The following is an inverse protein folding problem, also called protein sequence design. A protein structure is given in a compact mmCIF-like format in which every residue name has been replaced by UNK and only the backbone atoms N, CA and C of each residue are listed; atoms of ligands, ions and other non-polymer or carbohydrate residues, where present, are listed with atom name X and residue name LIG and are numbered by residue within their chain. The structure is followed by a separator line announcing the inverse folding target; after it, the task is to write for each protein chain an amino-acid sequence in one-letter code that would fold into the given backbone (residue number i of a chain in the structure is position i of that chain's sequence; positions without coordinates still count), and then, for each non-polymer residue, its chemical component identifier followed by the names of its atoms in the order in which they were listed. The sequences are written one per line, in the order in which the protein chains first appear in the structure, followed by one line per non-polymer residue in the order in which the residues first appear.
data_IF_326804402619
#
_entry.id   IF_326804402619
#
_cell.length_a   1.000
_cell.length_b   1.000
_cell.length_c   1.000
_cell.angle_alpha   90.00
_cell.angle_beta   90.00
_cell.angle_gamma   90.00
#
_symmetry.space_group_name_H-M   'P 1'
#
loop_
_entity.id
_entity.type
_entity.pdbx_description
1 polymer ?
#
# COMPACT_ATOMS: atom_id res chain seq x y z
N UNK A 1 65.56 -58.87 -4.48
CA UNK A 1 64.04 -58.92 -5.29
C UNK A 1 63.33 -58.24 -3.78
N UNK A 2 61.90 -57.71 -4.61
CA UNK A 2 60.80 -56.81 -3.45
C UNK A 2 61.64 -55.57 -2.62
N UNK A 3 61.36 -54.83 -3.09
CA UNK A 3 61.33 -53.12 -2.51
C UNK A 3 59.13 -53.42 -2.23
N UNK A 4 59.57 -53.15 -0.89
CA UNK A 4 57.97 -52.59 -0.36
C UNK A 4 57.75 -51.23 0.28
N UNK A 5 57.28 -50.08 -1.06
CA UNK A 5 57.37 -48.72 -0.46
C UNK A 5 55.64 -48.61 0.54
N UNK A 6 55.47 -48.68 1.65
CA UNK A 6 54.77 -48.36 2.13
C UNK A 6 54.33 -46.59 1.77
N UNK A 7 53.12 -46.42 0.52
CA UNK A 7 52.56 -45.10 0.92
C UNK A 7 51.70 -44.85 1.94
N UNK A 8 52.06 -44.05 2.54
CA UNK A 8 50.69 -43.56 4.22
C UNK A 8 49.62 -42.46 3.33
N UNK A 9 48.37 -42.84 2.96
CA UNK A 9 47.35 -42.09 2.43
C UNK A 9 46.87 -41.01 3.61
N UNK A 10 47.20 -39.68 3.78
CA UNK A 10 47.02 -38.43 4.38
C UNK A 10 45.69 -38.39 3.77
N UNK A 11 44.11 -38.73 4.58
CA UNK A 11 43.01 -38.37 4.28
C UNK A 11 43.12 -37.15 4.77
N UNK A 12 43.01 -35.68 3.82
CA UNK A 12 42.45 -34.57 4.39
C UNK A 12 40.55 -34.54 4.75
N UNK A 13 40.43 -34.80 5.53
CA UNK A 13 39.25 -34.26 6.23
C UNK A 13 39.09 -32.70 5.55
N UNK A 14 38.72 -32.28 4.88
CA UNK A 14 37.64 -31.06 4.61
C UNK A 14 36.74 -31.34 5.33
N UNK A 15 36.40 -30.67 6.62
CA UNK A 15 35.56 -29.85 7.07
C UNK A 15 34.85 -28.77 6.66
N UNK A 16 33.88 -29.42 5.33
CA UNK A 16 32.94 -28.38 5.03
C UNK A 16 32.22 -27.86 6.43
N UNK A 17 32.62 -26.81 6.80
CA UNK A 17 32.07 -25.57 7.40
C UNK A 17 30.56 -25.51 6.61
N UNK A 18 29.47 -26.50 6.73
CA UNK A 18 27.94 -26.24 6.74
C UNK A 18 27.40 -25.17 7.35
N UNK A 19 27.54 -23.66 7.05
CA UNK A 19 26.82 -22.86 7.85
C UNK A 19 25.75 -23.27 7.66
N UNK A 20 25.21 -23.61 8.64
CA UNK A 20 22.94 -24.16 9.25
C UNK A 20 22.79 -22.32 8.30
N UNK A 21 22.09 -22.86 7.24
CA UNK A 21 21.10 -21.12 6.27
C UNK A 21 20.21 -21.54 7.69
N UNK A 22 20.17 -19.94 8.22
CA UNK A 22 18.84 -19.17 9.17
C UNK A 22 17.62 -19.26 8.52
N UNK A 23 16.71 -20.37 9.47
CA UNK A 23 15.70 -21.15 8.72
C UNK A 23 14.57 -20.26 7.87
N UNK A 24 15.22 -18.37 8.52
CA UNK A 24 14.13 -17.50 7.75
C UNK A 24 14.69 -16.87 6.87
N UNK A 25 15.77 -17.18 6.42
CA UNK A 25 17.07 -16.56 5.26
C UNK A 25 16.28 -17.00 3.74
N UNK A 26 15.85 -16.22 2.96
CA UNK A 26 15.94 -16.26 1.40
C UNK A 26 17.07 -16.06 1.02
N UNK A 27 17.67 -17.45 -0.04
CA UNK A 27 18.95 -16.92 -0.24
C UNK A 27 18.90 -16.87 -1.85
N UNK A 28 18.06 -16.77 -2.44
CA UNK A 28 17.02 -16.67 -3.43
C UNK A 28 17.30 -15.03 -3.99
N UNK A 29 17.81 -14.59 -4.29
CA UNK A 29 17.94 -12.64 -4.57
C UNK A 29 17.04 -12.01 -5.58
N UNK A 30 16.61 -13.58 -6.29
CA UNK A 30 15.20 -13.08 -7.97
C UNK A 30 13.79 -13.81 -7.18
N UNK A 31 13.74 -14.32 -5.44
CA UNK A 31 12.28 -14.76 -5.02
C UNK A 31 11.38 -14.14 -5.29
N UNK A 32 11.18 -12.38 -5.30
CA UNK A 32 10.48 -12.13 -5.54
C UNK A 32 10.12 -11.39 -7.17
N UNK A 33 11.11 -11.41 -7.99
CA UNK A 33 10.81 -11.32 -9.86
C UNK A 33 9.97 -12.47 -10.47
N UNK A 34 9.34 -13.24 -9.43
CA UNK A 34 8.02 -13.84 -10.43
C UNK A 34 6.69 -13.68 -9.71
N UNK A 35 7.13 -13.03 -8.12
CA UNK A 35 6.00 -12.76 -7.00
C UNK A 35 5.45 -11.77 -8.11
N UNK A 36 3.88 -11.58 -7.83
CA UNK A 36 2.82 -10.45 -8.33
C UNK A 36 2.28 -9.66 -7.01
N UNK A 37 2.49 -8.55 -6.67
CA UNK A 37 1.46 -7.63 -6.17
C UNK A 37 0.04 -8.27 -5.74
N UNK A 38 -0.35 -8.69 -4.32
CA UNK A 38 -1.34 -8.88 -3.98
C UNK A 38 -2.29 -8.02 -3.22
N UNK A 39 -3.76 -7.56 -3.53
CA UNK A 39 -4.85 -6.38 -3.14
C UNK A 39 -4.59 -7.34 -1.28
N UNK A 40 -4.77 -6.55 -0.32
CA UNK A 40 -4.65 -6.57 0.98
C UNK A 40 -6.13 -5.19 1.46
N UNK A 41 -7.26 -5.93 1.33
CA UNK A 41 -8.10 -5.13 2.43
C UNK A 41 -7.71 -5.04 3.91
N UNK A 42 -7.01 -4.18 4.36
CA UNK A 42 -7.06 -4.07 5.68
C UNK A 42 -8.38 -3.69 6.45
N UNK A 43 -9.17 -4.59 6.97
CA UNK A 43 -10.74 -3.87 7.42
C UNK A 43 -9.92 -3.05 8.94
N UNK A 44 -10.69 -1.84 9.09
CA UNK A 44 -10.74 -1.05 10.17
C UNK A 44 -11.03 -2.19 11.16
N UNK A 45 -10.55 -1.93 12.66
CA UNK A 45 -11.39 -2.42 13.82
C UNK A 45 -12.55 -1.98 14.18
N UNK A 46 -12.99 -1.74 13.48
CA UNK A 46 -15.09 -1.56 13.81
C UNK A 46 -15.38 -0.97 12.43
N UNK A 47 -16.93 -1.06 12.77
CA UNK A 47 -17.38 -0.96 11.25
C UNK A 47 -18.78 0.18 12.03
N UNK A 48 -19.08 0.97 10.86
CA UNK A 48 -20.42 2.13 11.41
C UNK A 48 -21.09 2.47 10.28
N UNK A 49 -22.60 1.81 9.91
CA UNK A 49 -23.38 1.79 8.95
C UNK A 49 -23.87 3.72 9.18
N UNK A 50 -23.43 4.47 8.30
CA UNK A 50 -23.80 5.83 7.84
C UNK A 50 -24.54 6.04 6.92
N UNK A 51 -25.14 6.71 6.76
CA UNK A 51 -26.16 7.15 5.49
C UNK A 51 -25.21 8.09 4.80
N UNK A 52 -24.99 7.95 3.33
CA UNK A 52 -24.38 8.54 1.97
C UNK A 52 -25.26 10.32 1.52
N UNK A 53 -25.74 10.63 2.25
CA UNK A 53 -26.50 12.15 1.59
C UNK A 53 -26.01 13.29 1.89
N UNK A 54 -24.72 12.90 2.23
CA UNK A 54 -24.02 14.84 2.81
C UNK A 54 -23.70 14.55 1.06
N UNK A 55 -23.03 16.26 1.13
CA UNK A 55 -22.39 16.67 -0.76
C UNK A 55 -20.95 16.43 0.12
N UNK A 56 -20.87 16.43 1.76
CA UNK A 56 -19.35 16.62 1.87
C UNK A 56 -19.43 15.78 3.38
N UNK A 57 -18.18 15.57 3.23
CA UNK A 57 -17.84 14.47 4.77
C UNK A 57 -18.75 13.28 4.96
N UNK A 58 -18.75 12.50 5.34
CA UNK A 58 -19.33 11.43 6.41
C UNK A 58 -19.95 12.14 7.07
N UNK A 59 -21.74 11.61 7.69
CA UNK A 59 -21.70 11.87 8.77
C UNK A 59 -21.54 11.33 10.05
N UNK A 60 -21.67 11.86 11.22
CA UNK A 60 -20.59 11.14 12.46
C UNK A 60 -19.51 10.85 12.67
N UNK A 61 -18.50 11.07 12.01
CA UNK A 61 -17.20 11.01 11.47
C UNK A 61 -16.24 12.83 12.10
N UNK A 62 -15.31 12.48 12.41
CA UNK A 62 -14.28 13.44 12.20
C UNK A 62 -13.23 13.08 11.67
N UNK A 63 -13.01 13.47 9.83
CA UNK A 63 -12.05 12.65 9.08
C UNK A 63 -11.44 14.23 8.26
N UNK A 64 -10.66 13.60 7.72
CA UNK A 64 -9.94 14.53 7.06
C UNK A 64 -11.09 15.18 5.33
N UNK A 65 -11.14 16.03 4.39
CA UNK A 65 -11.60 17.07 4.14
C UNK A 65 -12.06 15.84 2.90
N UNK A 66 -13.70 15.72 2.38
CA UNK A 66 -14.21 14.49 1.53
C UNK A 66 -15.07 15.32 1.07
N UNK A 67 -15.84 14.69 -0.43
CA UNK A 67 -16.89 14.63 -0.98
C UNK A 67 -17.49 13.46 -1.32
N UNK A 68 -19.08 13.47 -1.37
CA UNK A 68 -19.71 11.88 -1.39
C UNK A 68 -20.13 12.44 -3.04
N UNK A 69 -20.25 11.23 -3.77
CA UNK A 69 -21.00 11.15 -5.40
C UNK A 69 -22.03 9.99 -5.27
N UNK A 70 -22.33 9.87 -6.36
CA UNK A 70 -22.99 8.66 -6.64
C UNK A 70 -23.35 8.45 -8.56
N UNK A 71 -23.47 7.21 -8.71
CA UNK A 71 -24.10 6.62 -10.53
C UNK A 71 -24.82 5.96 -10.28
N UNK A 72 -25.67 5.79 -11.46
CA UNK A 72 -26.39 4.73 -11.76
C UNK A 72 -25.90 3.80 -12.58
N UNK A 73 -26.13 2.49 -12.26
CA UNK A 73 -25.78 1.41 -12.94
C UNK A 73 -26.18 0.31 -12.31
N UNK A 74 -26.41 -1.13 -13.57
CA UNK A 74 -26.98 -2.22 -12.50
C UNK A 74 -25.83 -3.33 -12.64
N UNK A 75 -26.53 -4.17 -11.08
CA UNK A 75 -25.10 -4.76 -10.47
C UNK A 75 -25.93 -5.66 -9.28
N UNK A 76 -24.55 -6.14 -8.54
CA UNK A 76 -24.63 -7.09 -7.49
C UNK A 76 -23.84 -6.09 -6.45
N UNK A 77 -24.58 -6.10 -4.90
CA UNK A 77 -24.04 -6.04 -3.89
C UNK A 77 -23.02 -6.95 -3.55
N UNK A 78 -22.72 -6.94 -2.10
CA UNK A 78 -21.33 -8.00 -1.54
C UNK A 78 -22.44 -9.21 -0.89
N UNK A 79 -23.54 -8.78 -0.66
CA UNK A 79 -25.09 -10.05 -0.33
C UNK A 79 -25.36 -10.62 -1.64
N UNK A 80 -24.97 -10.40 -2.95
CA UNK A 80 -25.35 -10.57 -3.89
C UNK A 80 -27.14 -10.49 -4.23
N UNK A 81 -27.82 -9.31 -3.73
CA UNK A 81 -28.80 -8.67 -3.79
C UNK A 81 -28.61 -7.31 -5.30
N UNK A 82 -29.37 -7.63 -6.26
CA UNK A 82 -29.43 -6.68 -7.14
C UNK A 82 -29.52 -5.04 -6.66
N UNK A 83 -28.42 -4.48 -6.89
CA UNK A 83 -28.54 -2.93 -6.68
C UNK A 83 -28.31 -1.90 -7.62
N UNK A 84 -28.40 -0.82 -8.36
CA UNK A 84 -28.35 0.12 -9.19
C UNK A 84 -27.90 1.56 -8.66
N UNK A 85 -27.71 1.81 -7.62
CA UNK A 85 -27.54 2.71 -7.02
C UNK A 85 -26.38 3.18 -5.74
N UNK A 86 -24.86 3.40 -6.33
CA UNK A 86 -23.85 3.34 -6.24
C UNK A 86 -22.96 4.85 -5.33
N UNK A 87 -22.66 5.06 -4.04
CA UNK A 87 -21.99 6.30 -3.52
C UNK A 87 -20.69 5.79 -3.33
N UNK A 88 -20.17 7.40 -3.39
CA UNK A 88 -18.59 7.13 -3.51
C UNK A 88 -18.26 7.98 -2.43
N UNK A 89 -17.27 8.20 -2.33
CA UNK A 89 -16.60 9.19 -1.44
C UNK A 89 -15.27 9.35 -1.31
N UNK A 90 -15.00 10.79 -2.21
CA UNK A 90 -13.55 11.13 -2.66
C UNK A 90 -12.97 12.20 -1.72
N UNK A 91 -11.66 11.76 -1.58
CA UNK A 91 -10.96 12.99 -0.61
C UNK A 91 -10.62 14.72 -1.76
N UNK A 92 -10.71 15.47 -0.91
CA UNK A 92 -11.16 16.98 -1.66
C UNK A 92 -12.42 17.63 -1.43
N UNK A 93 -12.38 18.63 -2.01
CA UNK A 93 -13.68 19.03 -2.14
C UNK A 93 -14.20 18.85 -3.48
N UNK A 94 -15.74 19.27 -3.89
CA UNK A 94 -16.28 18.75 -4.79
C UNK A 94 -15.70 19.49 -6.13
N UNK A 95 -15.35 18.81 -7.32
CA UNK A 95 -14.81 19.28 -8.50
C UNK A 95 -15.35 20.21 -9.04
N UNK A 96 -17.24 20.53 -8.82
CA UNK A 96 -17.67 21.57 -9.23
C UNK A 96 -17.17 22.73 -8.53
N UNK A 97 -16.97 22.65 -7.32
CA UNK A 97 -16.42 24.07 -7.05
C UNK A 97 -15.23 24.84 -7.41
N UNK A 98 -14.57 24.35 -8.09
CA UNK A 98 -13.15 24.84 -8.09
C UNK A 98 -12.13 24.82 -6.31
N UNK A 99 -11.00 25.47 -7.34
CA UNK A 99 -9.88 26.02 -5.83
C UNK A 99 -8.99 24.52 -5.48
N UNK A 100 -8.41 25.17 -4.50
CA UNK A 100 -7.33 24.11 -4.13
C UNK A 100 -7.80 23.36 -2.70
N UNK A 101 -8.02 22.17 -2.91
CA UNK A 101 -7.52 21.84 -1.09
C UNK A 101 -6.37 21.14 -0.63
N UNK A 102 -6.16 21.91 0.54
CA UNK A 102 -5.01 21.36 0.89
C UNK A 102 -4.83 20.01 1.75
N UNK A 103 -4.51 19.27 1.78
CA UNK A 103 -4.44 18.00 3.10
C UNK A 103 -3.00 18.01 3.47
N UNK A 104 -2.77 17.89 4.82
CA UNK A 104 -1.50 17.58 5.08
C UNK A 104 -1.38 16.21 4.72
N UNK A 105 0.27 15.72 4.52
CA UNK A 105 0.93 14.38 4.19
C UNK A 105 1.64 14.56 4.94
N UNK A 106 1.68 14.27 6.30
CA UNK A 106 3.15 13.38 7.50
C UNK A 106 3.35 12.34 7.08
N UNK A 107 4.57 12.25 6.24
CA UNK A 107 5.80 10.74 6.26
C UNK A 107 6.16 10.68 7.29
N UNK A 108 5.58 9.29 8.36
CA UNK A 108 6.48 8.53 9.29
C UNK A 108 7.20 7.68 8.54
N UNK A 109 8.90 7.90 9.03
CA UNK A 109 9.86 6.92 8.32
C UNK A 109 9.98 5.72 9.31
N UNK A 110 9.52 4.08 8.77
CA UNK A 110 9.35 3.51 9.94
C UNK A 110 10.74 2.68 9.38
N UNK A 111 11.64 2.12 10.17
CA UNK A 111 12.63 1.37 10.59
C UNK A 111 12.32 -0.47 10.59
N UNK A 112 12.70 -1.30 10.47
CA UNK A 112 12.30 -2.18 10.89
C UNK A 112 13.69 -3.48 11.34
N UNK A 113 13.29 -3.81 13.11
CA UNK A 113 14.71 -4.54 13.81
C UNK A 113 14.07 -5.59 14.03
N UNK A 114 14.68 -6.94 13.38
CA UNK A 114 14.05 -7.69 13.45
C UNK A 114 15.05 -8.96 14.94
N UNK A 115 14.41 -9.51 15.60
CA UNK A 115 14.48 -10.31 16.69
C UNK A 115 14.44 -11.51 16.83
N UNK A 116 15.15 -12.56 17.44
CA UNK A 116 15.16 -13.49 18.04
C UNK A 116 13.41 -13.84 18.64
N UNK A 117 13.25 -15.48 19.00
CA UNK A 117 11.88 -15.56 19.29
C UNK A 117 11.78 -15.31 21.03
N UNK A 118 12.89 -15.01 21.37
CA UNK A 118 13.04 -14.08 22.85
C UNK A 118 13.34 -12.59 23.12
N UNK A 119 12.85 -12.23 21.97
CA UNK A 119 13.14 -10.74 21.48
C UNK A 119 14.76 -10.35 21.69
N UNK A 120 15.45 -10.80 21.56
CA UNK A 120 17.24 -10.34 21.54
C UNK A 120 17.44 -9.57 20.37
N UNK A 121 18.67 -8.82 20.21
CA UNK A 121 18.82 -8.18 19.00
C UNK A 121 19.73 -9.78 17.96
N UNK A 122 19.36 -9.90 17.00
CA UNK A 122 19.61 -10.56 16.00
C UNK A 122 21.06 -9.76 15.40
N UNK A 123 22.17 -10.56 14.54
CA UNK A 123 22.69 -10.40 13.76
C UNK A 123 23.32 -11.68 12.95
N UNK A 124 23.94 -11.24 11.45
CA UNK A 124 24.24 -12.19 10.60
C UNK A 124 25.19 -12.04 9.91
N UNK A 125 25.89 -12.59 9.85
CA UNK A 125 27.69 -12.21 8.90
C UNK A 125 28.49 -10.84 9.95
N UNK A 126 28.08 -10.75 10.96
CA UNK A 126 28.47 -9.58 11.53
C UNK A 126 27.91 -8.21 11.78
N UNK A 127 26.48 -8.41 10.61
CA UNK A 127 25.84 -7.17 10.35
C UNK A 127 24.18 -7.42 11.56
N UNK A 128 23.64 -6.49 12.14
CA UNK A 128 22.34 -6.79 12.56
C UNK A 128 21.66 -6.93 11.71
N UNK A 129 20.10 -7.33 12.14
CA UNK A 129 19.26 -7.70 11.28
C UNK A 129 17.76 -6.36 11.46
N UNK A 130 18.73 -5.41 11.20
CA UNK A 130 17.92 -3.70 11.01
C UNK A 130 18.06 -3.19 9.71
N UNK A 131 17.08 -3.15 9.62
CA UNK A 131 16.73 -2.40 7.66
C UNK A 131 16.19 -1.15 8.07
N UNK A 132 17.17 0.17 7.93
CA UNK A 132 17.33 1.70 7.97
C UNK A 132 15.96 2.26 6.64
N UNK A 133 15.34 3.15 6.80
CA UNK A 133 14.56 3.69 6.14
C UNK A 133 14.87 4.56 5.38
N UNK A 134 16.32 5.28 6.24
CA UNK A 134 16.23 6.83 6.07
C UNK A 134 17.00 7.37 4.57
N UNK A 135 17.48 5.92 4.07
CA UNK A 135 17.94 6.32 2.80
C UNK A 135 16.60 6.89 1.91
N UNK A 136 15.99 6.15 1.89
CA UNK A 136 14.52 5.88 1.12
C UNK A 136 13.53 7.65 1.45
N UNK A 137 13.84 8.11 2.42
CA UNK A 137 13.17 9.74 2.95
C UNK A 137 12.92 10.20 2.05
N UNK A 138 14.33 10.97 1.70
CA UNK A 138 14.24 12.31 1.23
C UNK A 138 13.55 12.13 -0.97
N UNK A 139 14.46 10.77 -1.18
CA UNK A 139 13.76 10.47 -2.65
C UNK A 139 12.46 9.95 -3.18
N UNK A 140 11.49 9.36 -1.45
CA UNK A 140 10.08 9.88 -1.50
C UNK A 140 9.54 11.18 -1.20
N UNK A 141 9.61 12.02 -0.92
CA UNK A 141 9.27 13.39 -0.77
C UNK A 141 9.83 13.90 -1.48
N UNK A 142 10.94 13.83 -2.51
CA UNK A 142 10.97 14.71 -3.70
C UNK A 142 10.24 13.85 -5.19
N UNK A 143 9.42 12.91 -4.91
CA UNK A 143 8.64 12.41 -5.60
C UNK A 143 7.58 13.01 -6.60
N UNK A 144 7.34 12.57 -7.45
CA UNK A 144 5.74 13.28 -8.35
C UNK A 144 4.42 12.87 -7.41
N UNK A 145 4.52 12.05 -5.95
CA UNK A 145 3.47 11.96 -5.17
C UNK A 145 3.15 13.38 -4.38
N UNK A 146 4.35 13.92 -3.99
CA UNK A 146 4.64 14.97 -3.30
C UNK A 146 5.07 16.56 -3.76
N UNK A 147 5.80 16.06 -5.05
CA UNK A 147 5.99 16.89 -5.77
C UNK A 147 5.27 17.35 -7.15
N UNK A 148 5.28 18.98 -8.09
CA UNK A 148 4.78 18.78 -8.75
C UNK A 148 5.70 18.46 -10.19
N UNK A 149 5.01 18.19 -10.93
CA UNK A 149 5.21 17.43 -12.29
C UNK A 149 4.10 17.77 -13.27
N UNK A 150 4.69 17.41 -14.51
CA UNK A 150 3.59 18.09 -15.73
C UNK A 150 2.69 16.80 -16.29
N UNK A 151 1.28 16.63 -16.27
CA UNK A 151 0.66 16.03 -16.46
C UNK A 151 -0.73 16.66 -17.75
N UNK A 152 -0.59 15.66 -18.73
CA UNK A 152 -2.15 16.12 -19.60
C UNK A 152 -3.08 16.76 -18.92
N UNK A 153 -3.68 15.87 -17.80
CA UNK A 153 -4.93 16.35 -17.06
C UNK A 153 -4.41 18.06 -16.63
N UNK A 154 -3.45 18.48 -16.64
CA UNK A 154 -3.16 20.07 -16.27
C UNK A 154 -2.89 20.96 -16.53
N UNK A 155 -3.07 21.88 -16.09
CA UNK A 155 -2.06 22.96 -17.22
C UNK A 155 -1.11 23.89 -16.46
N UNK A 156 -0.80 23.47 -15.44
CA UNK A 156 0.12 23.68 -14.65
C UNK A 156 0.70 22.76 -13.39
N UNK A 157 2.13 22.28 -13.53
CA UNK A 157 2.65 21.13 -12.75
C UNK A 157 1.91 20.94 -11.40
N UNK A 158 1.73 19.44 -11.39
CA UNK A 158 0.59 19.27 -9.95
C UNK A 158 1.33 17.82 -9.46
N UNK A 159 0.84 17.18 -8.54
CA UNK A 159 1.20 15.87 -7.97
C UNK A 159 0.79 15.00 -8.70
N UNK A 160 0.84 13.27 -8.31
CA UNK A 160 0.47 12.61 -9.09
C UNK A 160 -0.47 11.96 -9.38
N UNK A 161 -1.29 11.68 -8.02
CA UNK A 161 -2.83 11.54 -7.35
C UNK A 161 -3.72 12.79 -7.85
N UNK A 162 -3.30 13.93 -7.45
CA UNK A 162 -3.95 14.79 -8.12
C UNK A 162 -4.40 15.23 -9.72
N UNK A 163 -3.34 14.77 -10.15
CA UNK A 163 -3.14 14.64 -12.01
C UNK A 163 -4.27 13.35 -12.21
N UNK A 164 -4.38 12.19 -11.51
CA UNK A 164 -5.01 11.07 -11.50
C UNK A 164 -6.82 11.75 -11.63
N UNK A 165 -6.91 12.41 -10.33
CA UNK A 165 -8.25 12.51 -10.05
C UNK A 165 -8.63 13.45 -10.44
N UNK A 166 -7.85 14.74 -11.36
CA UNK A 166 -8.26 16.01 -12.66
C UNK A 166 -8.41 14.94 -13.66
N UNK A 167 -8.09 13.69 -14.18
CA UNK A 167 -8.45 13.18 -15.50
C UNK A 167 -9.96 12.44 -15.05
N UNK A 168 -9.75 11.74 -13.71
CA UNK A 168 -10.93 11.19 -13.79
C UNK A 168 -12.36 11.99 -13.65
N UNK A 169 -12.15 13.44 -12.78
CA UNK A 169 -13.34 14.20 -12.76
C UNK A 169 -13.67 15.57 -14.48
N UNK A 170 -12.63 15.08 -15.18
CA UNK A 170 -12.08 16.12 -16.40
C UNK A 170 -13.14 17.20 -16.86
N UNK A 171 -13.81 16.63 -16.97
CA UNK A 171 -15.70 17.30 -17.31
C UNK A 171 -16.40 17.95 -16.27
N UNK A 172 -16.38 17.42 -15.20
CA UNK A 172 -17.06 18.32 -13.83
C UNK A 172 -15.84 18.72 -13.15
N UNK A 173 -14.93 18.83 -13.08
CA UNK A 173 -13.99 19.65 -12.66
C UNK A 173 -13.85 21.45 -13.30
N UNK A 174 -13.65 22.30 -12.58
CA UNK A 174 -13.25 23.64 -12.88
C UNK A 174 -11.60 23.25 -13.23
N UNK A 175 -11.02 23.79 -14.11
CA UNK A 175 -9.82 23.91 -14.52
C UNK A 175 -8.62 24.44 -13.06
N UNK A 176 -9.05 25.19 -12.25
CA UNK A 176 -8.51 25.33 -10.73
C UNK A 176 -8.97 24.17 -9.68
N UNK A 177 -9.84 23.06 -10.17
CA UNK A 177 -9.80 22.62 -8.95
C UNK A 177 -8.79 21.52 -9.13
N UNK A 178 -7.87 21.33 -7.76
CA UNK A 178 -7.18 20.05 -7.13
C UNK A 178 -7.33 20.00 -5.66
N UNK A 179 -6.46 18.96 -5.35
CA UNK A 179 -6.34 18.11 -3.99
C UNK A 179 -4.97 17.97 -3.90
N UNK A 180 -4.45 18.65 -3.21
CA UNK A 180 -2.74 18.97 -3.44
C UNK A 180 -2.55 17.88 -1.87
N UNK A 181 -1.15 17.19 -1.63
CA UNK A 181 -0.77 16.63 -0.22
C UNK A 181 0.20 17.84 -0.23
N UNK A 182 0.58 18.38 1.25
CA UNK A 182 1.31 18.68 1.87
C UNK A 182 2.42 17.91 2.56
N UNK A 183 3.29 17.59 2.07
CA UNK A 183 4.36 16.24 2.87
C UNK A 183 4.88 17.04 4.28
N UNK A 184 5.39 16.19 4.88
CA UNK A 184 5.98 16.92 5.98
C UNK A 184 6.59 15.20 6.22
N UNK A 185 8.15 15.59 7.28
CA UNK A 185 8.86 14.32 7.52
C UNK A 185 8.29 14.16 8.71
N UNK A 186 8.14 13.33 9.70
CA UNK A 186 7.98 12.79 11.17
C UNK A 186 8.73 12.06 11.58
N UNK A 187 8.86 12.18 12.68
CA UNK A 187 9.73 11.45 13.69
C UNK A 187 10.37 10.01 13.58
N UNK A 188 11.58 9.73 13.28
CA UNK A 188 11.69 8.08 12.41
C UNK A 188 11.08 7.48 14.09
N UNK A 189 10.36 5.92 13.41
CA UNK A 189 9.99 5.00 14.37
C UNK A 189 10.30 3.64 13.98
N UNK A 190 10.64 3.21 14.87
CA UNK A 190 11.08 1.43 14.47
C UNK A 190 9.83 0.41 14.97
N UNK A 191 9.82 -0.46 14.02
CA UNK A 191 8.97 -1.93 14.17
C UNK A 191 9.62 -2.87 14.30
N UNK A 192 9.61 -3.38 15.63
CA UNK A 192 10.37 -4.47 16.10
C UNK A 192 9.42 -5.64 15.65
N UNK A 193 9.97 -6.78 15.08
CA UNK A 193 9.17 -7.78 15.01
C UNK A 193 10.21 -8.91 15.79
N UNK A 194 9.61 -9.61 16.07
CA UNK A 194 10.21 -10.44 17.03
C UNK A 194 9.84 -12.23 16.35
N UNK A 195 10.63 -13.09 16.17
CA UNK A 195 10.71 -13.94 15.29
C UNK A 195 9.47 -15.25 16.08
N UNK A 196 8.98 -15.88 15.22
CA UNK A 196 8.48 -17.18 15.91
C UNK A 196 9.02 -18.18 17.00
N UNK A 197 8.08 -18.77 17.77
CA UNK A 197 9.62 -19.60 18.36
C UNK A 197 9.13 -20.90 17.67
N UNK A 198 8.47 -21.52 16.57
CA UNK A 198 7.88 -22.35 15.95
C UNK A 198 8.61 -22.16 14.51
N UNK A 199 8.99 -21.33 13.73
CA UNK A 199 10.08 -20.71 12.23
C UNK A 199 10.95 -21.73 12.37
N UNK A 200 10.56 -22.77 11.19
CA UNK A 200 11.79 -23.52 10.87
C UNK A 200 11.35 -24.85 11.46
N UNK A 201 10.63 -24.89 12.53
CA UNK A 201 10.06 -26.28 13.13
C UNK A 201 9.64 -27.37 12.07
N UNK A 202 10.34 -28.38 12.46
CA UNK A 202 10.35 -29.91 11.53
C UNK A 202 9.27 -30.86 11.84
N UNK A 203 8.27 -30.39 12.74
CA UNK A 203 7.62 -30.96 13.14
C UNK A 203 6.09 -30.11 13.62
N UNK A 204 5.37 -30.48 13.67
CA UNK A 204 3.37 -29.01 14.13
C UNK A 204 3.94 -28.57 13.22
N UNK A 205 2.88 -27.57 13.09
CA UNK A 205 2.85 -25.96 12.35
C UNK A 205 4.17 -25.12 12.72
N UNK A 206 4.93 -24.81 11.31
CA UNK A 206 6.11 -23.72 11.18
C UNK A 206 5.40 -22.96 10.70
N UNK A 207 5.33 -21.63 12.01
CA UNK A 207 4.72 -20.72 11.33
C UNK A 207 6.15 -19.48 11.78
N UNK A 208 6.64 -18.62 10.58
CA UNK A 208 7.63 -17.65 10.98
C UNK A 208 6.95 -16.16 11.02
N UNK A 209 6.78 -15.06 12.00
CA UNK A 209 6.60 -13.73 12.16
C UNK A 209 7.29 -13.06 10.68
N UNK A 210 8.73 -13.71 10.27
CA UNK A 210 9.30 -12.81 9.22
C UNK A 210 10.46 -13.51 8.48
N UNK A 211 10.41 -13.76 7.51
CA UNK A 211 11.45 -14.25 6.81
C UNK A 211 12.24 -12.72 5.57
N UNK A 212 13.70 -12.96 5.60
CA UNK A 212 14.83 -11.81 5.09
C UNK A 212 15.30 -12.66 3.80
N UNK A 213 15.90 -11.67 3.26
CA UNK A 213 16.76 -11.94 2.20
C UNK A 213 18.41 -10.95 2.44
N UNK A 214 19.45 -10.58 2.37
CA UNK A 214 20.53 -9.90 2.61
C UNK A 214 20.93 -9.51 1.65
N UNK A 215 21.40 -7.93 1.80
CA UNK A 215 22.24 -7.40 0.49
C UNK A 215 23.34 -8.30 0.23
N UNK A 216 24.03 -7.78 -0.82
CA UNK A 216 25.08 -8.85 -1.66
C UNK A 216 25.99 -8.03 -0.49
N UNK A 217 26.35 -7.45 0.26
CA UNK A 217 27.18 -6.98 1.16
C UNK A 217 27.20 -7.85 2.62
N UNK A 218 26.02 -8.53 2.85
CA UNK A 218 25.67 -9.01 3.69
C UNK A 218 24.70 -8.60 5.00
N UNK A 219 24.92 -7.39 4.62
CA UNK A 219 23.89 -6.69 5.59
C UNK A 219 22.48 -6.63 5.57
N UNK A 220 21.29 -6.46 6.19
CA UNK A 220 20.17 -6.12 6.49
C UNK A 220 19.71 -4.97 5.80
N UNK A 221 18.73 -5.02 4.97
CA UNK A 221 17.69 -6.52 4.53
C UNK A 221 17.78 -6.03 2.70
N UNK A 222 17.98 -6.63 1.82
CA UNK A 222 17.56 -6.55 0.43
C UNK A 222 15.96 -6.46 0.78
N UNK A 223 15.57 -7.58 1.35
CA UNK A 223 13.61 -7.47 1.30
C UNK A 223 13.55 -8.20 3.03
N UNK A 224 12.50 -7.95 3.18
CA UNK A 224 11.44 -8.43 4.48
C UNK A 224 10.78 -8.37 4.31
N UNK A 225 9.97 -9.97 4.11
CA UNK A 225 8.56 -10.53 4.28
C UNK A 225 8.20 -10.40 5.56
N UNK A 226 7.05 -9.99 5.97
CA UNK A 226 6.41 -10.10 6.99
C UNK A 226 4.97 -10.41 7.21
N UNK A 227 4.80 -11.39 8.20
CA UNK A 227 3.45 -12.06 7.92
C UNK A 227 2.48 -11.14 8.14
N UNK A 228 1.36 -11.33 7.57
CA UNK A 228 0.06 -9.38 7.25
C UNK A 228 -0.23 -9.24 8.71
N UNK A 229 -0.57 -10.47 9.37
CA UNK A 229 -1.86 -10.16 10.43
C UNK A 229 -0.40 -9.70 11.58
N UNK A 230 0.87 -10.39 11.90
CA UNK A 230 1.86 -9.83 12.78
C UNK A 230 2.01 -8.49 12.55
N UNK A 231 2.38 -8.13 10.94
CA UNK A 231 2.72 -7.26 10.40
C UNK A 231 1.35 -5.62 11.08
N UNK A 232 0.21 -6.14 11.47
CA UNK A 232 -1.22 -5.24 11.14
C UNK A 232 -1.13 -4.84 13.16
N UNK A 233 -0.99 -6.01 13.49
CA UNK A 233 -0.90 -5.90 15.24
C UNK A 233 0.39 -5.05 15.72
N UNK A 234 1.24 -4.97 15.00
CA UNK A 234 2.44 -4.11 14.95
C UNK A 234 2.28 -2.65 14.47
N UNK A 235 1.44 -2.52 14.01
CA UNK A 235 1.76 -0.84 12.83
C UNK A 235 0.61 -0.31 13.50
N UNK A 236 -0.72 -1.12 14.38
CA UNK A 236 -2.08 0.00 14.46
C UNK A 236 -1.80 -0.72 16.17
N UNK A 237 -2.45 0.33 16.88
CA UNK A 237 -2.57 0.68 18.03
C UNK A 237 -3.61 -0.42 19.07
N UNK A 238 -3.37 -0.71 19.79
CA UNK A 238 -4.37 -2.00 20.19
C UNK A 238 -5.71 -0.88 21.19
N UNK A 239 -5.24 -0.01 21.77
CA UNK A 239 -6.07 0.52 22.71
C UNK A 239 -6.08 2.60 22.17
N UNK A 240 -6.82 3.19 22.26
CA UNK A 240 -6.78 4.74 22.38
C UNK A 240 -4.86 5.37 22.97
N UNK A 241 -4.73 4.54 23.70
CA UNK A 241 -3.51 4.93 24.43
C UNK A 241 -2.35 4.28 24.77
N UNK A 242 -2.10 3.20 23.29
CA UNK A 242 -1.30 2.48 23.10
C UNK A 242 0.27 3.33 22.58
N UNK A 243 1.26 3.70 22.99
CA UNK A 243 2.37 4.50 22.34
C UNK A 243 3.16 3.38 21.80
N UNK A 244 3.01 2.10 21.81
CA UNK A 244 4.03 1.41 21.52
C UNK A 244 4.15 0.72 20.16
N UNK A 245 3.34 1.24 19.38
CA UNK A 245 3.35 1.42 17.49
C UNK A 245 3.33 2.27 17.11
N UNK A 246 3.79 1.83 15.90
CA UNK A 246 4.02 3.66 15.32
C UNK A 246 3.01 4.48 14.82
N UNK A 247 1.88 4.06 14.28
CA UNK A 247 0.40 4.81 14.37
C UNK A 247 -0.09 5.04 15.78
N UNK A 248 -0.16 4.37 16.46
CA UNK A 248 -0.47 5.06 17.92
C UNK A 248 0.74 6.53 18.49
N UNK A 249 2.11 5.79 18.28
CA UNK A 249 2.86 6.91 18.56
C UNK A 249 3.00 7.76 17.57
N UNK A 250 2.34 7.92 16.65
CA UNK A 250 2.40 9.30 15.91
C UNK A 250 0.89 10.26 16.31
N UNK A 251 -0.16 9.45 16.41
CA UNK A 251 -1.04 9.97 17.34
C UNK A 251 -0.97 10.99 18.02
N UNK A 252 -0.43 9.60 19.31
CA UNK A 252 -0.14 10.89 20.56
C UNK A 252 0.77 12.00 20.31
N UNK A 253 1.81 11.84 19.59
CA UNK A 253 2.67 13.01 19.24
C UNK A 253 2.30 14.20 18.52
N UNK A 254 1.11 14.25 18.46
CA UNK A 254 0.17 14.97 17.40
C UNK A 254 1.21 15.18 15.97
N UNK A 255 1.61 14.11 15.34
CA UNK A 255 2.17 13.85 14.38
C UNK A 255 1.37 13.35 12.90
N UNK A 256 0.37 12.35 13.35
CA UNK A 256 -1.15 12.94 12.51
C UNK A 256 -2.01 12.77 13.53
N UNK A 257 -3.31 13.62 13.07
CA UNK A 257 -4.13 13.68 12.99
C UNK A 257 -5.43 13.32 11.87
N UNK A 258 -6.69 13.35 12.37
CA UNK A 258 -7.62 13.18 11.79
C UNK A 258 -8.24 14.28 10.12
N UNK A 259 -7.39 14.95 10.43
CA UNK A 259 -7.33 15.99 9.07
C UNK A 259 -6.02 15.76 8.15
N UNK A 260 -5.42 14.59 8.14
CA UNK A 260 -4.28 14.01 7.73
C UNK A 260 -4.85 13.17 6.67
N UNK A 261 -3.99 13.27 5.95
CA UNK A 261 -3.41 11.56 5.07
C UNK A 261 -1.96 11.59 5.12
N UNK A 262 -1.69 10.24 6.12
CA UNK A 262 -0.23 9.95 6.84
C UNK A 262 0.36 8.67 6.01
N UNK A 263 1.08 8.66 5.46
CA UNK A 263 1.78 7.61 5.43
C UNK A 263 3.08 7.04 6.13
N UNK A 264 3.06 5.86 6.34
CA UNK A 264 4.57 5.31 7.18
C UNK A 264 4.72 4.71 6.13
N UNK A 265 5.75 4.92 6.05
CA UNK A 265 7.04 4.39 5.06
C UNK A 265 8.03 3.65 5.39
N UNK A 266 7.88 2.12 4.74
CA UNK A 266 8.81 0.97 5.32
C UNK A 266 10.30 1.15 4.18
N UNK A 267 11.25 0.27 4.42
CA UNK A 267 12.50 -0.12 3.50
C UNK A 267 12.23 -1.64 2.67
N UNK A 268 12.30 -1.58 2.07
CA UNK A 268 12.41 -2.96 0.86
C UNK A 268 10.99 -4.31 2.08
N UNK A 269 10.11 -3.93 3.10
CA UNK A 269 9.18 -4.69 3.63
C UNK A 269 7.72 -4.97 2.67
N UNK A 270 7.30 -6.32 2.81
CA UNK A 270 6.57 -6.74 2.27
C UNK A 270 5.86 -7.98 3.10
N UNK A 271 4.16 -7.78 2.73
CA UNK A 271 3.76 -9.04 3.24
C UNK A 271 2.96 -10.24 2.54
N UNK A 272 3.17 -11.39 3.60
CA UNK A 272 2.32 -12.42 2.96
C UNK A 272 1.64 -13.14 4.06
N UNK A 273 0.50 -14.13 3.67
CA UNK A 273 -0.47 -14.66 3.82
C UNK A 273 0.10 -16.20 4.53
N UNK A 274 0.80 -16.11 5.76
CA UNK A 274 0.67 -17.58 6.53
C UNK A 274 1.92 -18.33 5.80
N UNK A 275 1.84 -18.23 4.51
CA UNK A 275 3.49 -18.80 4.30
C UNK A 275 3.87 -17.74 3.18
N UNK A 276 5.07 -17.36 3.24
CA UNK A 276 5.92 -16.88 2.63
C UNK A 276 6.03 -16.86 0.76
N UNK A 277 5.42 -18.11 0.54
CA UNK A 277 5.20 -18.17 -1.06
C UNK A 277 3.48 -17.44 -1.45
N UNK A 278 2.96 -17.28 -0.52
CA UNK A 278 1.65 -16.91 -0.80
C UNK A 278 1.94 -15.03 -0.04
N UNK A 279 3.10 -14.33 -0.83
CA UNK A 279 3.09 -13.06 -1.34
C UNK A 279 3.04 -12.42 -2.80
N UNK A 280 3.03 -11.12 -2.82
CA UNK A 280 3.17 -10.30 -1.71
C UNK A 280 2.27 -8.68 -1.51
N UNK A 281 2.09 -8.44 -0.73
CA UNK A 281 1.18 -7.03 -0.13
C UNK A 281 2.39 -5.82 -0.32
N UNK A 282 2.51 -4.38 -1.17
CA UNK A 282 3.26 -4.02 -0.76
C UNK A 282 3.50 -2.41 -0.40
N UNK A 283 1.85 -2.32 -0.33
CA UNK A 283 1.45 -1.60 0.96
C UNK A 283 -0.28 -1.39 1.32
N UNK A 284 -0.76 -0.89 2.28
CA UNK A 284 -2.34 -1.11 2.28
C UNK A 284 -2.72 0.87 1.87
N UNK A 285 -3.51 0.91 2.13
CA UNK A 285 -4.50 1.92 2.41
C UNK A 285 -5.25 1.90 3.44
N UNK A 286 -5.65 2.10 4.93
CA UNK A 286 -7.06 1.82 5.56
C UNK A 286 -6.95 3.11 6.41
N UNK A 287 -7.43 3.48 7.80
CA UNK A 287 -7.71 3.96 8.47
C UNK A 287 -7.50 3.12 10.14
N UNK A 288 -6.89 4.23 11.48
CA UNK A 288 -7.16 4.14 12.43
C UNK A 288 -8.16 4.77 13.13
N UNK A 289 -9.40 4.33 13.91
CA UNK A 289 -10.19 5.31 14.43
C UNK A 289 -10.35 5.31 16.15
N UNK A 290 -10.54 6.11 16.98
CA UNK A 290 -10.48 6.40 18.01
C UNK A 290 -11.46 7.05 18.45
N UNK A 291 -12.34 6.99 20.02
CA UNK A 291 -13.56 7.11 20.66
C UNK A 291 -13.71 8.77 20.51
N UNK A 292 -14.64 9.17 20.27
CA UNK A 292 -15.16 10.89 20.12
C UNK A 292 -14.72 11.64 21.24
N UNK A 293 -13.76 12.71 21.40
CA UNK A 293 -14.78 13.70 22.56
C UNK A 293 -15.24 15.03 22.39
N UNK A 294 -15.11 15.52 23.59
CA UNK A 294 -15.99 16.88 23.51
C UNK A 294 -15.53 18.08 22.31
N UNK A 295 -14.06 18.08 22.02
CA UNK A 295 -13.61 18.63 20.76
C UNK A 295 -13.88 19.10 20.21
N UNK A 296 -14.41 17.59 19.46
CA UNK A 296 -14.94 16.62 18.22
C UNK A 296 -16.41 16.70 17.45
N UNK A 297 -17.07 17.44 18.98
CA UNK A 297 -18.65 16.93 19.40
C UNK A 297 -18.68 15.24 19.39
N UNK A 298 -18.18 14.19 19.67
CA UNK A 298 -18.26 13.34 20.24
C UNK A 298 -18.32 12.23 18.84
N UNK A 299 -18.09 12.79 17.66
CA UNK A 299 -17.85 12.55 16.82
C UNK A 299 -16.57 11.15 16.37
N UNK A 300 -16.31 10.12 15.76
CA UNK A 300 -15.84 8.99 15.65
C UNK A 300 -14.51 9.65 15.23
N UNK A 301 -13.54 9.92 15.24
CA UNK A 301 -12.16 10.10 15.04
C UNK A 301 -11.63 8.96 14.16
N UNK A 302 -11.39 9.56 12.63
CA UNK A 302 -10.88 9.12 11.55
C UNK A 302 -9.51 9.05 11.12
N UNK A 303 -8.39 8.73 11.34
CA UNK A 303 -7.12 8.53 10.80
C UNK A 303 -6.55 8.12 9.77
N UNK A 304 -6.66 8.84 9.20
CA UNK A 304 -6.67 8.41 7.07
C UNK A 304 -5.21 8.26 6.73
N UNK A 305 -5.02 6.50 6.71
CA UNK A 305 -3.19 6.27 6.74
C UNK A 305 -2.94 5.27 5.40
N UNK A 306 -2.22 5.28 5.50
CA UNK A 306 -1.00 4.35 4.04
C UNK A 306 -0.20 3.39 5.11
N UNK A 307 0.26 2.09 4.92
CA UNK A 307 1.34 1.53 4.55
C UNK A 307 1.91 1.67 3.41
N UNK A 308 3.26 1.87 3.18
CA UNK A 308 4.17 1.82 2.04
C UNK A 308 5.47 1.69 1.82
N UNK A 309 5.23 0.73 1.09
CA UNK A 309 7.16 0.22 1.11
C UNK A 309 7.63 0.58 0.11
N UNK A 310 8.82 1.41 0.42
CA UNK A 310 9.80 1.74 -0.66
C UNK A 310 10.49 0.45 -1.21
N UNK A 311 10.37 0.07 -2.90
CA UNK A 311 10.44 -0.67 -3.75
C UNK A 311 12.11 -0.73 -4.49
N UNK A 312 13.46 -1.14 -3.67
CA UNK A 312 14.48 -1.27 -4.04
C UNK A 312 14.80 -1.66 -5.67
N UNK A 313 15.28 -1.09 -6.71
CA UNK A 313 15.61 -1.69 -8.14
C UNK A 313 15.69 -3.69 -8.03
N UNK A 314 15.00 -3.72 -8.96
CA UNK A 314 15.24 -5.16 -9.24
C UNK A 314 14.23 -6.22 -8.26
N UNK A 315 13.67 -5.66 -7.73
CA UNK A 315 12.96 -6.60 -6.43
C UNK A 315 11.69 -7.41 -7.29
N UNK A 316 11.05 -6.90 -8.08
CA UNK A 316 9.61 -7.25 -8.35
C UNK A 316 9.88 -7.04 -10.15
N UNK A 317 8.88 -7.72 -10.87
CA UNK A 317 8.56 -7.68 -12.29
C UNK A 317 7.86 -6.32 -12.40
N UNK A 318 7.45 -6.17 -14.05
CA UNK A 318 6.16 -5.06 -14.24
C UNK A 318 6.96 -3.63 -14.40
N UNK A 319 8.06 -2.92 -13.70
CA UNK A 319 8.13 -1.82 -13.58
C UNK A 319 7.96 -1.63 -11.76
N UNK A 320 7.60 -2.38 -11.04
CA UNK A 320 7.19 -2.25 -9.69
C UNK A 320 8.72 -1.82 -9.16
N UNK A 321 9.15 -0.35 -8.72
CA UNK A 321 10.50 0.31 -7.92
C UNK A 321 9.96 1.55 -6.87
N UNK A 322 10.52 1.95 -6.71
CA UNK A 322 10.80 2.95 -6.13
C UNK A 322 9.43 3.32 -5.12
N UNK A 323 8.56 4.55 -5.65
CA UNK A 323 7.24 4.89 -5.29
C UNK A 323 6.02 3.81 -5.29
N UNK A 324 6.02 3.46 -6.16
CA UNK A 324 5.01 2.82 -6.91
C UNK A 324 3.88 1.80 -5.67
N UNK A 325 4.53 1.77 -4.75
CA UNK A 325 3.66 0.79 -3.86
C UNK A 325 2.63 2.44 -3.49
N UNK A 326 3.72 3.35 -3.03
CA UNK A 326 3.14 4.75 -2.09
C UNK A 326 2.07 5.32 -3.34
N UNK A 327 2.27 5.61 -4.41
CA UNK A 327 1.47 6.30 -5.58
C UNK A 327 -0.05 5.30 -5.25
N UNK A 328 0.26 4.28 -5.39
CA UNK A 328 -1.03 2.84 -5.48
C UNK A 328 -2.17 3.50 -3.91
N UNK A 329 -1.19 3.32 -3.07
CA UNK A 329 -1.95 3.70 -1.81
C UNK A 329 -2.79 4.80 -1.62
N UNK A 330 -1.78 5.94 -1.93
CA UNK A 330 -2.32 7.46 -2.07
C UNK A 330 -3.68 7.34 -3.46
N UNK A 331 -3.13 6.54 -4.35
CA UNK A 331 -4.29 6.93 -5.58
C UNK A 331 -5.81 6.12 -4.75
N UNK A 332 -5.41 5.46 -3.96
CA UNK A 332 -6.87 4.39 -3.17
C UNK A 332 -7.57 5.20 -2.46
N UNK A 333 -6.30 5.61 -1.42
CA UNK A 333 -6.93 6.07 -0.42
C UNK A 333 -7.85 7.61 -0.74
N UNK A 334 -7.21 8.13 -1.80
CA UNK A 334 -8.07 9.39 -2.71
C UNK A 334 -9.27 9.00 -2.87
N UNK A 335 -9.71 7.99 -3.49
CA UNK A 335 -11.11 6.96 -4.10
C UNK A 335 -11.89 6.35 -3.20
N UNK A 336 -10.76 5.66 -2.18
CA UNK A 336 -11.81 4.98 -1.09
C UNK A 336 -10.63 5.14 0.12
N UNK A 337 -11.03 6.70 0.84
CA UNK A 337 -10.32 6.98 2.31
C UNK A 337 -10.82 6.18 3.27
N UNK A 338 -11.92 5.34 3.56
CA UNK A 338 -12.38 4.58 4.61
C UNK A 338 -12.75 3.26 3.76
N UNK A 339 -12.11 2.61 2.96
CA UNK A 339 -11.89 0.61 2.70
C UNK A 339 -13.55 0.62 2.62
N UNK A 340 -14.42 1.27 2.56
CA UNK A 340 -15.45 0.64 2.39
C UNK A 340 -16.69 0.58 3.59
N UNK A 341 -15.87 0.80 4.70
CA UNK A 341 -16.04 0.41 5.86
C UNK A 341 -17.00 1.29 6.76
N UNK A 342 -17.38 2.24 6.20
CA UNK A 342 -18.07 3.79 6.77
C UNK A 342 -19.34 3.99 5.64
N UNK A 343 -20.58 3.90 6.00
CA UNK A 343 -21.74 4.70 5.09
C UNK A 343 -21.75 4.10 3.90
N UNK A 344 -21.16 2.90 3.81
CA UNK A 344 -21.85 2.28 2.52
C UNK A 344 -21.10 3.07 1.19
N UNK A 345 -20.31 3.64 1.10
CA UNK A 345 -19.77 4.46 0.41
C UNK A 345 -18.12 3.41 -0.43
N UNK A 346 -18.14 4.11 -1.35
CA UNK A 346 -17.24 3.34 -2.55
C UNK A 346 -17.24 1.88 -2.57
N UNK A 347 -18.30 1.01 -2.24
CA UNK A 347 -18.68 -0.24 -2.69
C UNK A 347 -19.29 0.26 -4.19
N UNK A 348 -18.55 -0.68 -5.37
CA UNK A 348 -18.78 -0.58 -6.34
C UNK A 348 -19.65 -2.21 -6.97
N UNK A 349 -20.32 -1.71 -7.95
CA UNK A 349 -21.03 -3.39 -8.82
C UNK A 349 -19.50 -4.68 -8.74
N UNK A 350 -20.02 -5.32 -8.46
CA UNK A 350 -18.45 -6.57 -9.02
C UNK A 350 -18.17 -6.48 -10.42
N UNK A 351 -16.53 -5.93 -10.09
CA UNK A 351 -15.79 -6.52 -11.34
C UNK A 351 -14.57 -7.33 -11.29
N UNK A 352 -14.23 -7.61 -12.64
CA UNK A 352 -12.92 -8.16 -13.07
C UNK A 352 -12.08 -7.68 -13.87
N UNK A 353 -10.61 -7.73 -13.12
CA UNK A 353 -9.85 -7.29 -13.49
C UNK A 353 -9.14 -7.55 -14.52
N UNK A 354 -8.62 -7.05 -15.69
CA UNK A 354 -7.44 -8.19 -16.88
C UNK A 354 -6.21 -8.83 -15.95
N UNK A 355 -6.39 -8.47 -15.15
CA UNK A 355 -5.41 -9.70 -14.36
C UNK A 355 -6.15 -11.18 -13.97
N UNK A 356 -7.23 -10.71 -13.94
CA UNK A 356 -8.24 -11.54 -12.88
C UNK A 356 -9.21 -11.58 -11.37
N UNK A 357 -7.89 -10.39 -11.06
CA UNK A 357 -8.49 -9.99 -9.85
C UNK A 357 -10.10 -9.96 -9.91
N UNK A 358 -11.08 -10.37 -8.74
CA UNK A 358 -12.22 -10.02 -9.02
C UNK A 358 -12.77 -9.42 -7.17
N UNK A 359 -13.33 -8.04 -7.21
CA UNK A 359 -13.88 -7.54 -6.23
C UNK A 359 -14.77 -6.74 -6.22
N UNK A 360 -15.26 -5.87 -5.42
CA UNK A 360 -16.41 -5.23 -5.30
C UNK A 360 -16.62 -3.75 -4.75
N UNK A 361 -15.04 -3.23 -4.79
CA UNK A 361 -14.70 -2.24 -3.51
C UNK A 361 -13.93 -1.35 -4.87
N UNK A 362 -13.69 0.10 -4.33
CA UNK A 362 -13.28 1.40 -5.44
C UNK A 362 -11.81 1.10 -5.02
N UNK A 363 -11.22 -0.24 -5.48
CA UNK A 363 -9.12 -0.11 -5.27
C UNK A 363 -9.01 -0.07 -7.10
N UNK A 364 -8.65 1.41 -7.36
CA UNK A 364 -8.02 1.94 -8.34
C UNK A 364 -6.68 1.17 -8.86
N UNK A 365 -5.88 1.03 -8.08
CA UNK A 365 -4.57 0.24 -8.70
C UNK A 365 -4.48 -1.01 -8.56
N UNK A 366 -5.33 -1.81 -8.36
CA UNK A 366 -5.97 -2.93 -7.64
C UNK A 366 -5.94 -3.56 -9.03
N UNK A 367 -6.45 -3.31 -10.16
CA UNK A 367 -7.40 -3.39 -11.85
C UNK A 367 -6.20 -3.27 -12.32
N UNK A 368 -5.10 -2.59 -12.08
CA UNK A 368 -4.00 -1.97 -13.28
C UNK A 368 -2.60 -3.35 -12.31
N UNK A 369 -2.90 -3.96 -11.41
CA UNK A 369 -1.73 -5.00 -10.60
C UNK A 369 -1.36 -5.87 -11.42
N UNK A 370 -0.41 -6.27 -12.16
CA UNK A 370 -0.04 -7.40 -12.73
C UNK A 370 0.09 -7.08 -13.77
N UNK A 371 -0.37 -6.12 -14.76
CA UNK A 371 -0.47 -5.27 -16.46
C UNK A 371 0.91 -5.05 -16.75
N UNK A 372 0.98 -4.97 -17.98
CA UNK A 372 2.23 -5.23 -18.31
C UNK A 372 2.77 -3.43 -18.37
N UNK A 373 1.88 -2.50 -18.29
CA UNK A 373 2.00 -0.99 -18.36
C UNK A 373 1.25 -0.90 -17.02
N UNK A 374 1.95 -1.65 -15.71
CA UNK A 374 1.17 -1.60 -14.56
C UNK A 374 1.73 -0.09 -13.95
N UNK A 375 3.30 0.48 -14.54
CA UNK A 375 3.35 1.67 -14.13
C UNK A 375 3.66 3.00 -15.10
N UNK A 376 4.00 4.00 -14.66
CA UNK A 376 4.50 4.96 -15.89
C UNK A 376 5.52 6.02 -15.68
N UNK A 377 7.00 5.54 -16.03
CA UNK A 377 8.09 6.22 -15.61
C UNK A 377 7.89 8.36 -15.44
N UNK A 378 8.03 8.93 -14.42
CA UNK A 378 8.10 10.32 -14.64
C UNK A 378 9.73 10.66 -14.09
N UNK A 379 10.15 11.16 -14.89
CA UNK A 379 11.83 11.83 -14.46
C UNK A 379 11.43 13.53 -14.11
N UNK A 380 12.29 13.40 -12.65
CA UNK A 380 11.93 15.02 -12.32
C UNK A 380 13.41 14.83 -11.04
N UNK A 381 13.73 15.66 -11.20
CA UNK A 381 15.14 16.02 -9.43
C UNK A 381 15.93 14.81 -10.01
N UNK A 382 16.18 14.60 -11.32
CA UNK A 382 17.55 13.97 -11.57
C UNK A 382 17.06 12.49 -11.18
N UNK A 383 15.99 12.27 -11.16
CA UNK A 383 15.32 10.50 -11.22
C UNK A 383 14.42 10.27 -11.75
N UNK A 384 14.33 8.92 -12.25
CA UNK A 384 13.34 8.04 -12.87
C UNK A 384 12.14 7.67 -11.63
N UNK A 385 10.75 8.21 -11.44
CA UNK A 385 9.85 7.60 -10.68
C UNK A 385 9.29 6.65 -11.45
N UNK A 386 8.39 5.47 -10.59
CA UNK A 386 7.37 4.64 -11.25
C UNK A 386 6.49 4.40 -10.61
N UNK A 387 5.54 5.47 -10.88
CA UNK A 387 3.60 5.47 -10.32
C UNK A 387 3.30 4.92 -10.92
N UNK A 388 2.47 4.00 -10.55
CA UNK A 388 1.22 2.93 -10.82
C UNK A 388 0.64 3.35 -11.84
N UNK A 389 -0.37 3.15 -13.11
CA UNK A 389 -1.32 3.52 -13.11
C UNK A 389 -2.46 3.02 -12.75
N UNK A 390 -3.78 4.31 -12.65
CA UNK A 390 -4.85 3.77 -11.83
C UNK A 390 -5.99 3.78 -12.85
N UNK A 391 -7.05 2.49 -12.16
CA UNK A 391 -8.14 2.73 -13.26
C UNK A 391 -9.36 4.18 -12.80
N UNK A 392 -9.77 4.83 -13.10
CA UNK A 392 -10.58 5.99 -13.29
C UNK A 392 -12.11 5.73 -12.66
N UNK A 393 -12.42 6.41 -12.08
CA UNK A 393 -13.89 5.85 -11.38
C UNK A 393 -15.13 5.42 -12.83
N UNK A 394 -14.96 5.91 -13.89
CA UNK A 394 -15.66 5.51 -15.12
C UNK A 394 -15.78 4.21 -15.69
N UNK A 395 -14.39 3.10 -15.12
CA UNK A 395 -13.92 1.91 -15.43
C UNK A 395 -15.15 1.20 -15.03
N UNK A 396 -15.43 1.35 -13.45
CA UNK A 396 -16.01 0.80 -12.27
C UNK A 396 -17.76 1.51 -12.50
N UNK A 397 -17.73 2.07 -13.45
CA UNK A 397 -19.08 2.90 -13.70
C UNK A 397 -19.73 2.23 -14.77
N UNK A 398 -18.88 1.60 -15.50
CA UNK A 398 -19.63 0.73 -16.87
C UNK A 398 -19.76 1.38 -17.91
N UNK A 399 -19.19 3.21 -17.57
CA UNK A 399 -19.90 4.15 -18.26
C UNK A 399 -19.01 4.22 -19.77
N UNK A 400 -19.94 3.78 -20.95
CA UNK A 400 -19.51 3.81 -21.97
C UNK A 400 -20.78 5.40 -23.20
N UNK A 401 -19.76 6.24 -23.66
CA UNK A 401 -18.78 6.54 -23.46
C UNK A 401 -18.24 7.17 -22.25
N UNK A 402 -17.05 7.02 -21.54
CA UNK A 402 -16.04 7.64 -20.35
C UNK A 402 -16.40 9.02 -20.69
N UNK A 403 -16.70 10.05 -19.46
CA UNK A 403 -16.40 11.29 -19.26
C UNK A 403 -15.13 11.77 -18.62
N UNK A 404 -14.29 10.99 -18.64
CA UNK A 404 -12.95 11.05 -17.88
C UNK A 404 -12.04 12.25 -19.33
N UNK A 405 -11.18 12.34 -18.98
CA UNK A 405 -10.15 13.11 -19.77
C UNK A 405 -9.85 12.21 -21.42
N UNK A 406 -10.38 12.83 -22.31
CA UNK A 406 -10.56 12.05 -23.38
C UNK A 406 -11.25 10.44 -23.79
N UNK A 407 -11.82 10.28 -22.45
CA UNK A 407 -12.82 9.01 -22.62
C UNK A 407 -11.97 8.68 -22.03
N UNK A 408 -11.15 8.18 -21.03
CA UNK A 408 -10.23 7.43 -20.65
C UNK A 408 -10.96 6.40 -19.61
N UNK A 409 -10.11 5.66 -19.35
CA UNK A 409 -10.29 4.61 -18.48
C UNK A 409 -9.07 4.35 -17.40
N UNK A 410 -7.95 4.38 -17.50
CA UNK A 410 -6.68 4.54 -16.78
C UNK A 410 -5.75 6.23 -17.24
N UNK A 411 -5.03 6.34 -16.01
CA UNK A 411 -4.25 7.55 -16.05
C UNK A 411 -3.17 7.31 -15.44
N UNK A 412 -2.13 7.61 -15.36
CA UNK A 412 -1.45 8.70 -16.64
C UNK A 412 -1.39 7.99 -18.24
N UNK A 413 -1.35 6.75 -18.37
CA UNK A 413 -1.47 5.91 -20.00
C UNK A 413 -2.79 5.62 -19.66
N UNK A 414 -3.30 6.73 -20.85
CA UNK A 414 -4.84 6.13 -21.30
C UNK A 414 -5.15 4.95 -21.99
N UNK A 415 -4.15 4.01 -22.38
CA UNK A 415 -4.16 2.91 -23.36
C UNK A 415 -3.98 1.83 -22.46
N UNK A 416 -3.83 1.56 -21.02
CA UNK A 416 -3.75 0.63 -19.91
C UNK A 416 -5.04 0.14 -20.19
N UNK A 417 -5.99 0.81 -20.09
CA UNK A 417 -7.99 0.25 -20.05
C UNK A 417 -8.22 1.13 -21.15
N UNK A 418 -9.07 0.27 -22.09
CA UNK A 418 -9.24 0.74 -23.36
C UNK A 418 -10.56 0.74 -23.44
N UNK A 419 -11.42 -0.01 -22.62
CA UNK A 419 -12.53 0.12 -22.12
C UNK A 419 -13.26 0.11 -20.79
N UNK A 420 -14.78 0.39 -20.48
CA UNK A 420 -15.11 0.02 -18.79
C UNK A 420 -14.89 -1.40 -18.54
N UNK A 421 -14.92 -1.57 -17.61
CA UNK A 421 -15.41 -2.94 -16.91
C UNK A 421 -16.26 -3.83 -17.50
N UNK A 422 -16.27 -4.71 -17.41
CA UNK A 422 -17.85 -5.99 -17.79
C UNK A 422 -18.62 -6.09 -16.37
N UNK A 423 -20.46 -5.85 -16.58
CA UNK A 423 -20.89 -6.36 -15.53
C UNK A 423 -20.56 -7.64 -14.85
N UNK A 424 -20.29 -7.84 -13.42
CA UNK A 424 -19.91 -9.40 -12.88
C UNK A 424 -21.38 -9.58 -12.05
N UNK A 425 -21.61 -10.43 -12.25
CA UNK A 425 -22.39 -11.54 -10.92
C UNK A 425 -21.73 -11.06 -9.48
N UNK A 426 -22.47 -11.62 -8.58
CA UNK A 426 -21.91 -11.58 -7.31
C UNK A 426 -20.65 -12.86 -7.29
N UNK A 427 -19.49 -12.36 -6.34
CA UNK A 427 -18.41 -12.93 -6.20
C UNK A 427 -17.57 -13.20 -7.90
N UNK A 428 -17.68 -12.60 -9.18
CA UNK A 428 -17.66 -12.60 -10.42
C UNK A 428 -17.97 -14.08 -10.92
N UNK A 429 -19.28 -14.38 -10.17
CA UNK A 429 -19.41 -16.33 -11.05
C UNK A 429 -19.57 -16.27 -12.31
N UNK A 430 -19.50 -17.12 -12.89
CA UNK A 430 -19.84 -17.83 -14.64
C UNK A 430 -21.77 -17.57 -14.29
#
# INVERSE_FOLDING_TARGET
MVTCLSCALLVVFALGTSVAQDLDAIANDNFLAGSHPRSAAMAPRGHQNGQAHARFGVFGIDSLVNFNGHYFVDGFDSDGNPNRHWYFNTVGNPPQLGGTTLINAPVVPVSVDLRDANGNSRSVNGHPLFSDVTPFVAPTIASPVFQGSTYSSSSVPTQFTDAVQRAEYFNKAKSDWHTLLVPSVKTPRVMVINQDPTCGATSGPAHCNYRFSLNANGSCCRFILADIDVFANLLFPATETDTTTPVGAAEHAGEMTTRDMSSFLFPNTFLYFGDSSNCCVLGFHTFDFEPGNASNGNALRVFVTDYSSWISPGLFGAGFTDITALSHEIAEAYNDPFVAAIGTNNITPWWKAPNGLCQNNLETGDVIEGLTKATFPITMNGFTYHPQNEALLQWFEFQQPSDALGGAYSYPDTTVLTGPSAPQKANCAK
#
